data_IF_853699298219
#
_entry.id   IF_853699298219
#
_cell.length_a   1.000
_cell.length_b   1.000
_cell.length_c   1.000
_cell.angle_alpha   90.00
_cell.angle_beta   90.00
_cell.angle_gamma   90.00
#
_symmetry.space_group_name_H-M   'P 1'
#
loop_
_entity.id
_entity.type
_entity.pdbx_description
1 polymer ?
#
# COMPACT_ATOMS: atom_id res chain seq x y z
N UNK A 1 -10.97 14.97 -7.49
CA UNK A 1 -10.71 13.57 -6.86
C UNK A 1 -9.17 13.03 -6.84
N UNK A 2 -8.55 12.49 -5.22
CA UNK A 2 -7.42 12.63 -5.74
C UNK A 2 -7.03 11.53 -6.86
N UNK A 3 -6.14 11.94 -8.03
CA UNK A 3 -5.69 10.74 -8.68
C UNK A 3 -4.10 10.22 -8.46
N UNK A 4 -4.00 9.15 -8.07
CA UNK A 4 -2.59 8.91 -7.90
C UNK A 4 -1.66 7.94 -8.63
N UNK A 5 -0.51 8.55 -9.04
CA UNK A 5 0.43 8.27 -9.53
C UNK A 5 1.79 7.08 -9.87
N UNK A 6 1.45 7.05 -8.70
CA UNK A 6 3.12 6.44 -7.96
C UNK A 6 2.87 6.21 -6.90
N UNK A 7 3.10 4.92 -6.05
CA UNK A 7 3.15 4.37 -4.62
C UNK A 7 4.19 3.73 -4.20
N UNK A 8 4.61 3.79 -3.11
CA UNK A 8 6.01 3.22 -2.34
C UNK A 8 5.60 3.05 -0.72
N UNK A 9 6.67 1.79 -0.26
CA UNK A 9 6.92 1.45 1.00
C UNK A 9 7.07 2.23 1.42
N UNK A 10 6.49 2.70 2.55
CA UNK A 10 6.65 4.09 3.84
C UNK A 10 7.11 2.74 4.98
N UNK A 11 7.46 3.94 5.84
CA UNK A 11 8.01 2.91 7.29
C UNK A 11 6.94 2.57 7.87
N UNK A 12 6.88 1.39 8.72
CA UNK A 12 6.20 0.67 9.85
C UNK A 12 4.71 0.21 9.40
N UNK A 13 5.23 -0.82 8.28
CA UNK A 13 4.36 -1.19 7.36
C UNK A 13 2.98 -0.59 6.34
N UNK A 14 3.56 0.58 6.16
CA UNK A 14 2.59 2.20 5.32
C UNK A 14 2.89 1.93 3.66
N UNK A 15 2.10 2.68 3.52
CA UNK A 15 1.96 3.07 1.55
C UNK A 15 2.24 4.46 1.71
N UNK A 16 3.00 5.12 0.94
CA UNK A 16 2.79 6.86 0.30
C UNK A 16 2.62 6.48 -1.00
N UNK A 17 1.36 6.69 -0.98
CA UNK A 17 1.14 7.43 -2.34
C UNK A 17 1.47 8.97 -2.44
N UNK A 18 1.98 8.98 -4.20
CA UNK A 18 1.66 10.63 -4.80
C UNK A 18 1.20 10.57 -5.71
N UNK A 19 -0.03 11.76 -5.52
CA UNK A 19 -1.14 12.28 -6.75
C UNK A 19 -0.67 13.25 -7.80
N UNK A 20 -1.16 13.41 -8.60
CA UNK A 20 -0.87 14.27 -9.74
C UNK A 20 -0.26 15.47 -9.41
N UNK A 21 -0.45 16.07 -8.26
CA UNK A 21 -0.01 17.67 -7.92
C UNK A 21 0.88 17.40 -7.29
N UNK A 22 1.70 16.21 -7.38
CA UNK A 22 2.61 15.76 -5.99
C UNK A 22 2.63 15.64 -4.96
N UNK A 23 1.21 15.70 -4.35
CA UNK A 23 1.06 15.66 -2.80
C UNK A 23 1.44 13.77 -2.37
N UNK A 24 1.57 14.18 -1.35
CA UNK A 24 2.01 12.67 -0.73
C UNK A 24 0.44 12.29 0.52
N UNK A 25 0.54 10.81 0.48
CA UNK A 25 -0.59 10.39 1.14
C UNK A 25 -0.18 9.37 1.76
N UNK A 26 0.37 9.22 3.47
CA UNK A 26 0.60 7.69 3.92
C UNK A 26 -0.83 6.81 4.69
N UNK A 27 -1.04 5.81 4.21
CA UNK A 27 -2.19 4.64 4.55
C UNK A 27 -1.03 4.03 5.45
N UNK A 28 -2.40 3.56 6.47
CA UNK A 28 -1.25 3.25 7.19
C UNK A 28 -2.52 2.52 8.17
N UNK A 29 -2.25 1.07 9.08
CA UNK A 29 -3.50 0.53 9.49
C UNK A 29 -4.21 -0.05 8.86
N UNK A 30 -5.18 -0.42 8.91
CA UNK A 30 -6.03 -1.26 8.23
C UNK A 30 -5.42 -2.51 7.81
N UNK A 31 -6.30 -2.96 6.34
CA UNK A 31 -5.69 -4.36 5.83
C UNK A 31 -5.12 -3.68 4.41
N UNK A 32 -3.96 -4.69 3.91
CA UNK A 32 -3.25 -4.49 3.20
C UNK A 32 -4.25 -4.48 2.20
N UNK A 33 -5.36 -5.03 1.60
CA UNK A 33 -6.43 -5.04 0.14
C UNK A 33 -6.75 -3.61 0.24
N UNK A 34 -6.81 -2.49 1.63
CA UNK A 34 -7.27 -1.36 1.68
C UNK A 34 -5.94 -0.54 1.29
N UNK A 35 -4.80 -0.55 2.01
CA UNK A 35 -3.59 -0.04 1.65
C UNK A 35 -3.05 0.24 0.49
N UNK A 36 -3.23 -1.45 -0.58
CA UNK A 36 -3.17 -1.21 -1.64
C UNK A 36 -4.15 -0.92 -2.40
N UNK A 37 -5.19 -0.50 -2.51
CA UNK A 37 -6.72 -0.76 -2.90
C UNK A 37 -6.21 -1.99 -3.98
N UNK A 38 -6.07 -3.01 -3.28
CA UNK A 38 -5.86 -4.38 -4.05
C UNK A 38 -6.50 -5.77 -3.34
N UNK A 39 -7.88 -5.66 -3.76
CA UNK A 39 -9.07 -5.94 -2.48
C UNK A 39 -9.03 -7.41 -3.32
N UNK A 40 -8.14 -8.45 -4.41
CA UNK A 40 -7.74 -9.54 -4.48
C UNK A 40 -6.22 -9.75 -3.64
N UNK A 41 -5.43 -8.75 -3.24
CA UNK A 41 -3.92 -9.18 -2.66
C UNK A 41 -3.16 -9.84 -4.10
N UNK A 42 -3.08 -9.14 -5.09
CA UNK A 42 -2.40 -9.60 -6.93
C UNK A 42 -1.21 -9.32 -6.24
N UNK A 43 -0.06 -10.05 -6.65
CA UNK A 43 1.04 -10.17 -7.39
C UNK A 43 1.75 -9.39 -8.00
N UNK A 44 2.29 -8.79 -8.12
CA UNK A 44 3.16 -7.61 -9.33
C UNK A 44 3.12 -8.90 -10.52
N UNK A 45 2.43 -8.58 -11.90
CA UNK A 45 3.10 -9.01 -12.78
C UNK A 45 2.36 -8.48 -13.75
N UNK A 46 2.24 -9.35 -15.27
CA UNK A 46 1.07 -9.20 -16.15
C UNK A 46 -0.25 -8.49 -16.58
N UNK A 47 -1.23 -8.70 -15.22
CA UNK A 47 -2.44 -8.65 -14.87
C UNK A 47 -2.22 -7.43 -14.10
N UNK A 48 -1.27 -7.29 -12.70
CA UNK A 48 -1.47 -5.94 -12.39
C UNK A 48 -1.11 -4.57 -13.34
N UNK A 49 0.09 -5.09 -14.33
CA UNK A 49 0.66 -4.19 -15.15
C UNK A 49 -0.48 -3.58 -15.78
N UNK A 50 -1.33 -4.71 -16.85
CA UNK A 50 -2.23 -4.10 -17.53
C UNK A 50 -3.37 -3.25 -16.79
N UNK A 51 -3.75 -3.17 -15.34
CA UNK A 51 -4.07 -2.58 -14.82
C UNK A 51 -3.88 -1.65 -13.90
N UNK A 52 -2.92 -0.90 -14.43
CA UNK A 52 -2.62 0.38 -14.06
C UNK A 52 -1.62 0.27 -12.46
N UNK A 53 -0.72 -0.77 -12.47
CA UNK A 53 0.13 -0.76 -11.20
C UNK A 53 0.25 0.45 -11.23
N UNK A 54 0.52 1.07 -9.77
CA UNK A 54 1.67 1.89 -9.66
C UNK A 54 2.45 2.03 -8.62
N UNK A 55 2.99 1.01 -8.11
CA UNK A 55 3.65 0.59 -6.68
C UNK A 55 3.69 -0.69 -6.77
N UNK A 56 4.40 -1.22 -5.72
CA UNK A 56 4.09 -2.57 -4.67
C UNK A 56 4.88 -2.77 -3.31
N UNK A 57 4.58 -3.20 -2.25
CA UNK A 57 4.96 -3.80 -1.26
C UNK A 57 4.90 -5.15 -0.97
N UNK A 58 5.20 -5.63 0.23
CA UNK A 58 5.33 -6.79 0.34
C UNK A 58 5.19 -8.12 -0.09
N UNK A 59 5.26 -7.74 -1.71
CA UNK A 59 5.03 -8.78 -2.97
C UNK A 59 3.73 -8.08 -3.45
N UNK A 60 2.88 -7.10 -2.96
CA UNK A 60 2.00 -7.03 -3.27
C UNK A 60 1.48 -5.99 -4.26
N UNK A 61 0.86 -5.92 -5.57
CA UNK A 61 0.76 -5.01 -6.35
C UNK A 61 0.28 -3.79 -5.55
N UNK A 62 0.31 -2.38 -5.42
CA UNK A 62 -0.15 -1.77 -5.46
C UNK A 62 -1.30 -0.62 -6.50
N UNK A 63 -2.17 -0.34 -6.35
CA UNK A 63 -2.78 0.57 -7.71
C UNK A 63 -3.53 1.64 -7.34
N UNK A 64 -4.26 2.58 -8.20
CA UNK A 64 -4.40 4.01 -7.94
C UNK A 64 -5.61 4.08 -7.07
N UNK A 65 -6.64 3.13 -7.51
CA UNK A 65 -7.93 3.16 -6.67
C UNK A 65 -8.16 1.71 -6.78
N UNK A 66 -9.79 1.60 -6.14
CA UNK A 66 -9.96 0.15 -5.58
C UNK A 66 -10.82 -0.85 -6.60
N UNK A 67 -10.81 0.20 -7.83
CA UNK A 67 -11.73 -0.31 -8.83
C UNK A 67 -10.70 -0.61 -9.87
N UNK A 68 -9.19 -0.12 -10.15
CA UNK A 68 -8.70 -0.76 -10.81
C UNK A 68 -7.88 -2.27 -10.36
N UNK A 69 -7.76 -2.20 -9.34
CA UNK A 69 -7.71 -2.77 -8.01
C UNK A 69 -8.45 -4.86 -8.24
N UNK A 70 -9.65 -4.39 -8.40
CA UNK A 70 -11.07 -4.55 -8.32
C UNK A 70 -10.94 -5.50 -9.95
N UNK A 71 -10.63 -4.57 -11.03
CA UNK A 71 -11.23 -4.99 -12.53
C UNK A 71 -9.65 -6.02 -13.02
N UNK A 72 -8.23 -5.99 -11.58
CA UNK A 72 -7.30 -6.35 -12.20
C UNK A 72 -7.38 -7.85 -11.21
N UNK A 73 -8.54 -8.15 -10.34
CA UNK A 73 -8.74 -9.26 -10.20
C UNK A 73 -9.35 -10.07 -11.09
N UNK A 74 -10.88 -9.45 -11.36
CA UNK A 74 -11.48 -10.03 -12.49
C UNK A 74 -10.98 -10.48 -13.74
N UNK A 75 -9.90 -9.76 -14.05
CA UNK A 75 -9.11 -9.78 -15.03
C UNK A 75 -8.32 -11.24 -14.61
N UNK A 76 -7.50 -11.53 -13.83
CA UNK A 76 -7.13 -12.79 -13.16
C UNK A 76 -7.53 -14.26 -13.27
N UNK A 77 -9.17 -13.77 -12.58
CA UNK A 77 -10.11 -14.84 -12.89
C UNK A 77 -10.82 -15.24 -13.96
N UNK A 78 -10.75 -14.05 -14.84
CA UNK A 78 -11.63 -14.62 -16.64
C UNK A 78 -10.68 -14.83 -17.70
N UNK A 79 -9.17 -14.77 -17.33
CA UNK A 79 -8.47 -15.02 -18.07
C UNK A 79 -7.12 -15.72 -17.70
N UNK A 80 -6.98 -15.82 -16.65
CA UNK A 80 -5.89 -17.23 -15.88
C UNK A 80 -6.16 -18.14 -15.75
N UNK A 81 -7.24 -17.55 -14.65
CA UNK A 81 -8.12 -19.32 -13.94
C UNK A 81 -9.77 -19.48 -15.04
N UNK A 82 -9.37 -19.18 -16.18
CA UNK A 82 -10.55 -19.22 -16.86
C UNK A 82 -10.80 -20.82 -17.34
N UNK A 83 -10.31 -21.74 -17.12
CA UNK A 83 -10.45 -23.37 -17.29
C UNK A 83 -9.70 -23.72 -16.37
N UNK A 84 -10.01 -23.12 -14.76
CA UNK A 84 -9.99 -24.00 -13.31
C UNK A 84 -10.76 -23.91 -12.94
N UNK A 85 -11.31 -24.92 -12.07
CA UNK A 85 -11.66 -25.70 -11.36
C UNK A 85 -12.03 -24.68 -10.04
N UNK A 86 -12.59 -24.68 -8.99
CA UNK A 86 -12.43 -23.62 -7.75
C UNK A 86 -11.47 -24.69 -6.87
N UNK A 87 -11.24 -25.57 -6.35
CA UNK A 87 -10.14 -26.29 -6.14
C UNK A 87 -9.24 -26.04 -6.96
N UNK A 88 -8.68 -26.23 -8.22
CA UNK A 88 -7.40 -26.05 -8.98
C UNK A 88 -7.05 -24.75 -8.79
N UNK A 89 -7.69 -23.30 -8.84
CA UNK A 89 -7.80 -22.30 -9.11
C UNK A 89 -7.03 -22.01 -7.18
N UNK A 90 -7.65 -22.26 -6.27
CA UNK A 90 -7.53 -21.93 -5.15
C UNK A 90 -6.24 -21.99 -4.63
N UNK A 91 -5.96 -23.70 -5.11
CA UNK A 91 -4.44 -24.15 -4.84
C UNK A 91 -3.59 -23.26 -5.42
N UNK A 92 -3.55 -22.83 -6.22
CA UNK A 92 -2.83 -21.85 -6.95
C UNK A 92 -2.33 -20.53 -6.40
N UNK A 93 -3.88 -20.04 -6.15
CA UNK A 93 -4.04 -18.63 -5.64
C UNK A 93 -3.95 -17.94 -4.35
N UNK A 94 -4.01 -19.59 -3.35
CA UNK A 94 -3.51 -19.40 -2.27
C UNK A 94 -3.47 -20.36 -1.61
N UNK A 95 -1.77 -20.56 -1.94
CA UNK A 95 -1.30 -22.23 -1.52
C UNK A 95 -1.03 -22.56 0.02
N UNK A 96 -1.53 -24.02 0.33
CA UNK A 96 -1.42 -24.40 1.87
C UNK A 96 -0.51 -24.25 3.00
N UNK A 97 0.91 -24.03 2.30
CA UNK A 97 1.60 -23.53 3.14
C UNK A 97 1.88 -21.77 3.75
N UNK A 98 0.72 -21.21 3.13
CA UNK A 98 0.74 -20.01 3.28
C UNK A 98 -0.55 -19.44 3.62
N UNK A 99 -1.92 -20.45 3.73
CA UNK A 99 -2.97 -19.50 3.48
C UNK A 99 -3.69 -21.09 4.13
N UNK A 100 -5.21 -20.85 4.72
CA UNK A 100 -6.12 -21.45 5.24
C UNK A 100 -6.75 -22.00 3.50
N UNK A 101 -6.24 -22.80 2.78
CA UNK A 101 -6.79 -23.10 1.89
C UNK A 101 -8.22 -23.77 1.71
N UNK A 102 -8.25 -24.82 2.69
CA UNK A 102 -9.31 -25.62 2.48
C UNK A 102 -10.74 -24.91 3.00
N UNK A 103 -9.90 -24.01 4.11
CA UNK A 103 -11.35 -22.99 4.30
C UNK A 103 -11.79 -21.85 3.41
N UNK A 104 -10.87 -21.28 2.58
CA UNK A 104 -10.90 -20.76 1.30
C UNK A 104 -11.99 -21.41 0.13
N UNK A 105 -11.20 -22.52 -0.53
CA UNK A 105 -12.09 -23.50 -1.20
C UNK A 105 -13.57 -23.50 -0.11
N UNK A 106 -14.26 -24.18 0.89
CA UNK A 106 -15.08 -24.19 1.16
C UNK A 106 -16.07 -23.00 1.14
N UNK A 107 -15.56 -21.56 1.81
CA UNK A 107 -15.87 -20.43 1.38
C UNK A 107 -16.75 -20.19 0.24
N UNK A 108 -16.10 -20.41 -0.88
CA UNK A 108 -16.23 -20.10 -2.27
C UNK A 108 -17.35 -21.28 -2.92
N UNK A 109 -17.28 -22.34 -2.74
CA UNK A 109 -18.46 -23.20 -2.76
C UNK A 109 -19.57 -23.05 -2.12
N UNK A 110 -19.59 -22.84 -0.69
CA UNK A 110 -20.92 -22.17 -0.31
C UNK A 110 -21.37 -20.76 -0.63
N UNK A 111 -20.35 -19.91 -1.22
CA UNK A 111 -21.19 -18.70 -1.88
C UNK A 111 -21.30 -18.84 -3.29
N UNK A 112 -20.98 -19.98 -4.11
CA UNK A 112 -21.55 -20.02 -5.30
C UNK A 112 -22.13 -20.91 -5.60
N UNK A 113 -22.44 -22.02 -4.93
CA UNK A 113 -23.14 -22.86 -4.78
C UNK A 113 -22.58 -24.05 -5.71
N UNK A 114 -21.60 -23.73 -6.42
CA UNK A 114 -20.59 -24.91 -7.33
C UNK A 114 -19.79 -25.58 -6.53
N UNK A 115 -20.12 -27.38 -6.85
CA UNK A 115 -19.14 -28.09 -5.85
C UNK A 115 -18.51 -29.18 -6.79
N UNK A 116 -18.75 -29.05 -8.38
CA UNK A 116 -18.00 -29.89 -9.56
C UNK A 116 -16.68 -29.42 -10.07
N UNK A 117 -15.72 -30.10 -10.74
CA UNK A 117 -15.02 -29.55 -11.01
C UNK A 117 -15.19 -28.59 -12.72
N UNK A 118 -15.79 -27.33 -13.08
CA UNK A 118 -16.28 -27.38 -14.35
C UNK A 118 -15.64 -25.95 -13.81
N UNK A 119 -15.04 -25.63 -15.11
CA UNK A 119 -13.90 -24.48 -15.54
C UNK A 119 -14.72 -23.13 -14.91
N UNK A 120 -14.36 -21.85 -14.14
CA UNK A 120 -14.86 -20.85 -13.97
C UNK A 120 -15.29 -20.13 -15.45
N UNK A 121 -15.08 -20.10 -16.60
CA UNK A 121 -15.65 -20.00 -17.78
C UNK A 121 -16.69 -20.43 -17.92
N UNK A 122 -17.19 -21.12 -17.35
CA UNK A 122 -18.84 -21.86 -17.43
C UNK A 122 -19.30 -21.57 -16.26
N UNK A 123 -19.17 -20.29 -15.80
CA UNK A 123 -19.86 -19.66 -14.78
C UNK A 123 -20.97 -18.84 -14.98
N UNK A 124 -22.00 -19.07 -14.95
CA UNK A 124 -22.83 -17.65 -15.01
C UNK A 124 -22.19 -15.87 -14.55
N UNK A 125 -23.20 -15.20 -14.94
CA UNK A 125 -22.36 -13.65 -14.57
C UNK A 125 -22.91 -13.90 -12.81
N UNK A 126 -23.93 -14.17 -12.56
CA UNK A 126 -23.85 -14.42 -11.33
C UNK A 126 -23.03 -15.08 -10.20
N UNK A 127 -22.66 -16.38 -10.98
CA UNK A 127 -22.14 -16.97 -9.95
C UNK A 127 -20.13 -16.93 -9.55
N UNK A 128 -19.69 -16.14 -11.22
CA UNK A 128 -18.53 -15.44 -11.12
C UNK A 128 -18.78 -14.60 -10.33
N UNK A 129 -19.40 -13.62 -10.51
CA UNK A 129 -19.90 -12.55 -9.01
C UNK A 129 -19.62 -12.80 -7.61
N UNK A 130 -20.06 -13.93 -6.92
CA UNK A 130 -19.98 -14.70 -5.69
C UNK A 130 -18.83 -15.22 -5.86
N UNK A 131 -18.14 -15.54 -6.70
CA UNK A 131 -16.87 -16.24 -6.92
C UNK A 131 -15.36 -14.99 -6.24
N UNK A 132 -15.76 -13.51 -7.36
CA UNK A 132 -14.81 -12.81 -6.72
C UNK A 132 -15.27 -12.21 -5.37
N UNK A 133 -16.31 -11.81 -5.06
CA UNK A 133 -16.78 -11.93 -3.83
C UNK A 133 -16.39 -12.27 -2.39
N UNK A 134 -16.57 -13.96 -2.63
CA UNK A 134 -15.66 -14.44 -1.83
C UNK A 134 -14.01 -14.49 -1.26
N UNK A 135 -13.32 -14.36 -2.84
CA UNK A 135 -12.51 -13.46 -2.19
C UNK A 135 -12.38 -12.34 -1.56
N UNK A 136 -12.78 -11.65 -2.16
CA UNK A 136 -12.55 -10.25 -1.29
C UNK A 136 -13.25 -10.16 0.30
N UNK A 137 -14.39 -11.21 0.57
CA UNK A 137 -14.49 -11.91 1.90
C UNK A 137 -13.23 -11.99 2.63
N UNK A 138 -12.82 -13.09 1.89
CA UNK A 138 -11.74 -13.79 2.56
C UNK A 138 -10.16 -13.13 2.52
N UNK A 139 -10.02 -12.36 1.87
CA UNK A 139 -8.94 -11.57 2.15
C UNK A 139 -8.82 -10.09 3.28
N UNK A 140 -10.52 -9.74 3.31
CA UNK A 140 -11.03 -8.99 4.02
C UNK A 140 -10.75 -7.54 3.61
N UNK A 141 -11.47 -6.53 4.40
CA UNK A 141 -10.75 -5.16 4.21
C UNK A 141 -11.53 -4.37 5.43
N UNK A 142 -10.28 -4.03 5.96
CA UNK A 142 -10.98 -2.84 7.25
C UNK A 142 -9.57 -1.51 6.96
N UNK A 143 -10.86 -0.29 6.49
CA UNK A 143 -10.32 1.47 6.65
C UNK A 143 -9.30 1.22 7.36
N UNK A 144 -7.93 2.06 7.08
CA UNK A 144 -7.14 2.18 8.37
C UNK A 144 -7.00 4.09 8.61
N UNK A 145 -6.13 4.96 8.42
CA UNK A 145 -5.97 6.31 8.89
C UNK A 145 -5.32 6.62 7.40
N UNK A 146 -5.80 7.72 6.78
CA UNK A 146 -4.82 8.17 5.74
C UNK A 146 -4.40 9.64 5.98
N UNK A 147 -3.20 10.04 6.13
CA UNK A 147 -2.73 11.34 6.53
C UNK A 147 -1.35 12.20 5.49
N UNK A 148 -1.44 12.85 5.21
CA UNK A 148 -0.68 14.24 4.20
C UNK A 148 0.44 14.09 4.44
N UNK A 149 1.49 13.61 3.84
CA UNK A 149 2.96 13.44 4.27
C UNK A 149 3.71 14.52 3.70
N UNK A 150 4.30 15.49 4.04
CA UNK A 150 5.26 16.47 3.66
C UNK A 150 7.21 15.63 3.45
N UNK A 151 7.30 16.12 2.01
CA UNK A 151 8.76 16.01 1.63
C UNK A 151 9.94 17.06 2.71
N UNK A 152 10.77 16.79 3.20
CA UNK A 152 11.63 17.43 4.18
C UNK A 152 12.95 17.62 2.68
N UNK A 153 12.48 18.98 2.18
CA UNK A 153 13.47 18.90 0.71
C UNK A 153 14.90 19.89 1.37
N UNK A 154 15.14 20.72 2.35
CA UNK A 154 16.29 21.33 2.82
C UNK A 154 16.34 21.19 4.12
N UNK A 155 17.47 21.31 4.60
CA UNK A 155 17.93 21.00 6.31
C UNK A 155 19.00 22.51 6.51
N UNK A 156 18.57 23.31 7.08
CA UNK A 156 19.40 24.74 7.33
C UNK A 156 20.42 24.73 8.63
N UNK A 157 21.47 24.79 8.51
CA UNK A 157 21.95 25.05 9.96
C UNK A 157 22.32 26.20 10.13
N UNK A 158 21.29 26.64 11.85
CA UNK A 158 21.47 28.11 11.85
C UNK A 158 22.54 28.00 12.99
N UNK A 159 22.74 27.84 13.91
CA UNK A 159 24.09 27.35 15.04
C UNK A 159 24.16 25.86 15.24
N UNK A 160 24.94 25.11 16.44
CA UNK A 160 25.57 23.89 16.54
C UNK A 160 24.11 23.60 17.37
N UNK A 161 23.23 23.59 17.68
CA UNK A 161 22.19 23.66 18.19
C UNK A 161 20.57 23.32 17.00
N UNK A 162 20.43 24.66 16.60
CA UNK A 162 19.20 25.00 15.93
C UNK A 162 18.92 24.84 14.34
N UNK A 163 18.44 24.28 13.89
CA UNK A 163 17.90 23.60 12.36
C UNK A 163 16.00 24.34 11.99
N UNK A 164 16.50 24.65 10.58
CA UNK A 164 15.27 24.77 10.25
C UNK A 164 15.01 23.66 9.20
N UNK A 165 13.87 23.29 9.00
CA UNK A 165 13.40 22.17 7.75
C UNK A 165 12.82 22.54 6.44
N UNK A 166 13.14 22.36 5.52
CA UNK A 166 11.97 23.29 4.39
C UNK A 166 11.13 21.85 3.83
N UNK A 167 9.58 22.14 3.96
CA UNK A 167 8.44 21.30 3.42
C UNK A 167 8.41 21.90 2.56
N UNK A 168 8.30 21.00 1.24
CA UNK A 168 8.32 21.38 -0.40
C UNK A 168 8.34 22.76 -0.63
N UNK A 169 9.49 23.00 -1.40
CA UNK A 169 9.67 24.37 -1.98
C UNK A 169 9.13 25.42 -1.38
N UNK A 170 10.05 25.71 -0.17
CA UNK A 170 10.37 27.14 0.54
C UNK A 170 9.55 27.89 2.20
N UNK A 171 9.11 26.59 2.29
CA UNK A 171 8.36 26.67 3.53
C UNK A 171 8.75 26.03 4.68
N UNK A 172 10.26 26.98 4.95
CA UNK A 172 10.51 26.71 6.29
C UNK A 172 10.06 26.58 7.72
N UNK A 173 10.03 25.59 8.50
CA UNK A 173 10.04 25.73 9.61
C UNK A 173 10.68 24.92 10.87
N UNK A 174 10.25 25.32 12.35
CA UNK A 174 11.82 24.95 13.19
C UNK A 174 11.59 23.66 13.31
N UNK A 175 12.60 23.42 14.15
CA UNK A 175 12.89 21.67 15.00
C UNK A 175 12.26 21.28 15.17
N UNK A 176 11.39 22.10 16.32
CA UNK A 176 10.16 21.74 17.56
C UNK A 176 8.86 21.31 16.23
N UNK A 177 8.91 22.35 15.27
CA UNK A 177 7.34 21.91 14.36
C UNK A 177 7.62 20.59 13.56
N UNK A 178 8.57 20.37 13.30
CA UNK A 178 9.38 19.43 12.22
C UNK A 178 9.17 18.01 12.97
N UNK A 179 9.30 17.86 14.59
CA UNK A 179 9.57 17.08 15.74
C UNK A 179 8.02 16.65 15.72
N UNK A 180 7.34 17.49 16.03
CA UNK A 180 5.25 17.49 16.17
C UNK A 180 4.93 17.07 14.62
N UNK A 181 5.65 17.54 13.74
CA UNK A 181 5.13 16.43 12.71
C UNK A 181 5.40 15.13 11.95
N UNK A 182 6.82 14.73 13.01
CA UNK A 182 7.36 13.64 12.80
C UNK A 182 6.34 12.68 13.84
N UNK A 183 5.91 13.31 15.12
CA UNK A 183 4.93 12.30 15.64
C UNK A 183 3.52 12.29 15.52
N UNK A 184 3.39 13.25 14.29
CA UNK A 184 2.07 12.83 13.52
C UNK A 184 1.92 11.77 12.63
N UNK A 185 3.07 11.83 12.08
CA UNK A 185 3.55 10.93 10.71
C UNK A 185 3.41 11.52 9.24
N UNK A 186 3.16 13.07 9.54
CA UNK A 186 3.11 14.13 8.74
C UNK A 186 4.57 14.46 7.80
N UNK A 187 5.02 13.57 8.30
CA UNK A 187 6.69 13.87 7.32
C UNK A 187 7.51 12.26 7.73
N UNK A 188 8.02 12.09 6.86
CA UNK A 188 9.40 10.33 7.24
C UNK A 188 10.49 10.32 7.86
N UNK A 189 10.12 10.81 8.71
CA UNK A 189 11.22 11.08 10.21
C UNK A 189 10.89 10.47 10.71
N UNK A 190 12.18 9.61 11.76
CA UNK A 190 11.87 9.01 12.97
C UNK A 190 12.01 10.51 14.24
N UNK A 191 11.34 10.31 15.14
CA UNK A 191 11.43 11.59 16.47
C UNK A 191 12.54 9.85 17.22
N UNK A 192 13.56 10.66 17.57
CA UNK A 192 14.67 10.02 18.23
C UNK A 192 15.39 10.95 19.55
N UNK A 193 15.34 10.32 20.97
CA UNK A 193 15.76 10.74 22.09
C UNK A 193 17.38 10.31 22.31
N UNK A 194 18.10 11.01 22.66
CA UNK A 194 19.65 10.46 22.88
C UNK A 194 20.03 10.60 24.57
N UNK A 195 21.07 9.77 25.07
CA UNK A 195 21.05 9.15 26.11
C UNK A 195 21.05 10.49 27.22
N UNK A 196 21.20 11.61 26.62
CA UNK A 196 21.32 12.96 27.45
C UNK A 196 19.86 13.60 27.47
N UNK A 197 18.69 12.75 27.25
CA UNK A 197 18.00 13.00 26.83
C UNK A 197 16.88 14.12 26.09
N UNK A 198 17.79 14.11 25.11
CA UNK A 198 18.10 15.68 23.97
C UNK A 198 16.97 14.67 22.75
N UNK A 199 16.07 15.66 22.23
CA UNK A 199 15.30 14.92 21.12
C UNK A 199 15.98 15.18 19.79
N UNK A 200 15.82 14.25 18.57
CA UNK A 200 16.15 14.84 17.66
C UNK A 200 15.38 13.56 16.07
N UNK A 201 15.94 14.64 14.84
CA UNK A 201 15.24 14.03 14.00
C UNK A 201 16.19 12.74 13.28
N UNK A 202 15.52 11.91 12.60
CA UNK A 202 16.47 10.77 11.88
C UNK A 202 15.35 10.50 10.72
N UNK A 203 16.42 10.34 9.24
CA UNK A 203 15.80 10.16 8.41
C UNK A 203 15.27 8.21 8.34
N UNK A 204 14.52 7.65 8.05
CA UNK A 204 14.67 6.29 8.20
C UNK A 204 15.32 5.51 7.48
N UNK A 205 16.29 4.42 7.71
CA UNK A 205 17.27 4.01 6.73
C UNK A 205 16.51 2.82 6.21
N UNK A 206 14.93 2.95 5.96
CA UNK A 206 14.60 2.03 4.86
C UNK A 206 13.57 2.63 4.01
N UNK A 207 13.12 4.02 4.18
CA UNK A 207 12.44 5.07 3.59
C UNK A 207 12.60 5.34 2.75
N UNK A 208 12.09 4.95 1.26
CA UNK A 208 12.33 4.67 -0.54
C UNK A 208 12.32 6.27 -0.82
N UNK A 209 11.15 7.11 0.13
CA UNK A 209 10.34 8.26 -0.16
C UNK A 209 11.22 9.60 0.18
N UNK A 210 11.97 9.64 1.72
CA UNK A 210 12.56 10.00 1.91
C UNK A 210 14.04 10.25 1.87
N UNK A 211 14.31 11.50 1.40
CA UNK A 211 16.17 11.67 1.35
C UNK A 211 16.61 11.90 2.64
N UNK A 212 18.29 11.17 3.09
CA UNK A 212 19.00 11.57 4.47
C UNK A 212 19.50 12.75 4.46
N UNK A 213 18.44 13.17 5.83
CA UNK A 213 18.88 14.18 6.11
C UNK A 213 20.23 15.55 6.12
N UNK A 214 21.43 14.45 6.39
CA UNK A 214 22.30 14.69 6.00
C UNK A 214 22.92 15.02 4.58
N UNK A 215 22.08 15.00 3.65
CA UNK A 215 22.69 14.86 2.29
C UNK A 215 21.31 16.38 1.74
N UNK A 216 20.85 16.37 2.80
CA UNK A 216 19.61 17.47 2.67
C UNK A 216 20.85 19.21 3.18
N UNK A 217 21.87 18.95 3.99
CA UNK A 217 22.12 20.26 4.93
C UNK A 217 22.44 20.97 3.61
N UNK A 218 22.30 22.22 3.63
CA UNK A 218 22.51 23.30 2.93
C UNK A 218 23.34 24.71 3.92
N UNK A 219 24.35 25.02 3.41
CA UNK A 219 25.47 26.27 3.85
C UNK A 219 24.61 27.42 3.42
N UNK A 220 24.81 28.57 4.98
CA UNK A 220 24.20 29.67 4.93
C UNK A 220 24.54 30.38 3.23
#
# INVERSE_FOLDING_TARGET
MKQFVSAFPGVRHTVIYTDIDEKHFRFSGGTWTWRNHNPGNLRPGKISRRHNQIGETYDFAIFPDVESGHNALLDLLSNVYANYSIDRMIVKFAPPKENPTKKYAKLIHKKTGIYDDRPIKKFTAAQFEKLWEAIQQMEGYKVGKIVEVFRVTGVQIIDQHTHKFCLNEGDWISASQCVSLAGQGKVELEVCVSDLGNTFLRSPANSIFQTRLEDLKQTP
#
